data_IF_263598438393
#
_entry.id   IF_263598438393
#
_cell.length_a   1.000
_cell.length_b   1.000
_cell.length_c   1.000
_cell.angle_alpha   90.00
_cell.angle_beta   90.00
_cell.angle_gamma   90.00
#
_symmetry.space_group_name_H-M   'P 1'
#
loop_
_entity.id
_entity.type
_entity.pdbx_description
1 polymer ?
#
# COMPACT_ATOMS: atom_id res chain seq x y z
N UNK A 1 -5.75 1.36 -23.86
CA UNK A 1 -4.61 1.98 -24.48
C UNK A 1 -3.42 2.12 -23.61
N UNK A 2 -2.29 1.83 -23.81
CA UNK A 2 -0.99 2.80 -23.30
C UNK A 2 -0.06 2.87 -24.38
N UNK A 3 0.33 4.02 -24.10
CA UNK A 3 1.09 4.97 -25.56
C UNK A 3 2.97 4.90 -24.21
N UNK A 4 3.95 4.20 -25.12
CA UNK A 4 5.11 4.56 -24.41
C UNK A 4 6.24 5.26 -25.66
N UNK A 5 6.66 5.88 -25.19
CA UNK A 5 7.52 6.74 -25.97
C UNK A 5 8.83 7.01 -24.83
N UNK A 6 9.52 7.79 -25.82
CA UNK A 6 11.39 7.57 -25.34
C UNK A 6 12.07 6.44 -23.99
N UNK A 7 11.83 5.42 -25.04
CA UNK A 7 12.80 4.16 -24.50
C UNK A 7 13.83 3.90 -24.69
N UNK A 8 15.09 5.13 -25.87
CA UNK A 8 15.87 5.17 -26.06
C UNK A 8 16.62 6.30 -25.49
N UNK A 9 15.85 7.15 -24.40
CA UNK A 9 16.05 8.06 -23.95
C UNK A 9 16.07 9.54 -25.03
N UNK A 10 15.61 9.24 -26.35
CA UNK A 10 15.05 10.80 -27.07
C UNK A 10 13.82 11.65 -26.84
N UNK A 11 14.14 12.31 -26.60
CA UNK A 11 13.01 13.26 -26.42
C UNK A 11 11.74 14.05 -27.40
N UNK A 12 12.38 13.81 -28.56
CA UNK A 12 10.86 13.70 -29.85
C UNK A 12 10.08 12.84 -30.11
N UNK A 13 10.10 11.29 -29.56
CA UNK A 13 9.28 10.88 -28.68
C UNK A 13 8.26 11.12 -27.50
N UNK A 14 8.88 11.71 -26.82
CA UNK A 14 7.98 12.42 -25.71
C UNK A 14 7.02 13.29 -26.46
N UNK A 15 7.46 14.14 -26.79
CA UNK A 15 6.51 15.36 -27.47
C UNK A 15 5.64 14.79 -28.34
N UNK A 16 5.68 13.64 -29.10
CA UNK A 16 4.55 12.80 -30.14
C UNK A 16 3.38 12.17 -28.86
N UNK A 17 4.24 11.68 -27.71
CA UNK A 17 3.22 10.92 -26.84
C UNK A 17 2.50 12.18 -26.62
N UNK A 18 2.99 13.18 -25.85
CA UNK A 18 2.10 13.68 -25.44
C UNK A 18 1.10 14.94 -26.62
N UNK A 19 1.39 14.89 -27.66
CA UNK A 19 0.50 15.50 -28.79
C UNK A 19 -0.73 14.33 -29.11
N UNK A 20 -0.16 12.98 -28.95
CA UNK A 20 -1.02 12.00 -29.12
C UNK A 20 -2.31 12.24 -27.88
N UNK A 21 -2.27 12.29 -26.60
CA UNK A 21 -3.10 12.97 -25.69
C UNK A 21 -3.99 13.55 -25.97
N UNK A 22 -3.32 15.01 -26.63
CA UNK A 22 -3.73 16.69 -26.77
C UNK A 22 -5.07 16.01 -28.09
N UNK A 23 -4.32 15.58 -28.84
CA UNK A 23 -5.45 15.23 -30.39
C UNK A 23 -6.29 14.13 -29.76
N UNK A 24 -6.82 13.17 -29.14
CA UNK A 24 -7.40 12.92 -28.12
C UNK A 24 -8.34 12.93 -27.64
N UNK A 25 -7.83 13.95 -26.33
CA UNK A 25 -8.74 14.49 -25.27
C UNK A 25 -9.25 16.23 -26.82
N UNK A 26 -8.96 16.35 -27.59
CA UNK A 26 -10.00 17.36 -28.32
C UNK A 26 -10.21 17.30 -29.20
N UNK A 27 -9.39 16.35 -30.55
CA UNK A 27 -9.74 16.69 -31.45
C UNK A 27 -10.30 14.77 -32.52
N UNK A 28 -10.06 13.77 -31.47
CA UNK A 28 -10.59 12.76 -31.71
C UNK A 28 -11.76 12.09 -31.98
N UNK A 29 -12.44 11.94 -32.82
CA UNK A 29 -13.74 11.88 -33.04
C UNK A 29 -14.72 11.14 -31.50
N UNK A 30 -15.49 11.28 -31.71
CA UNK A 30 -16.39 10.80 -30.40
C UNK A 30 -16.43 9.45 -30.43
N UNK A 31 -16.61 8.51 -31.05
CA UNK A 31 -16.67 7.57 -31.33
C UNK A 31 -15.41 6.72 -30.86
N UNK A 32 -14.69 7.23 -31.19
CA UNK A 32 -12.89 6.73 -30.55
C UNK A 32 -12.64 7.10 -28.76
N UNK A 33 -13.36 8.12 -28.68
CA UNK A 33 -13.41 8.82 -27.59
C UNK A 33 -14.16 7.87 -26.55
N UNK A 34 -15.19 7.29 -27.05
CA UNK A 34 -16.41 6.52 -26.19
C UNK A 34 -15.78 5.07 -26.02
N UNK A 35 -15.27 4.47 -26.99
CA UNK A 35 -14.50 3.07 -26.89
C UNK A 35 -13.17 3.14 -26.21
N UNK A 36 -12.22 3.93 -26.18
CA UNK A 36 -10.90 3.81 -25.23
C UNK A 36 -10.53 4.93 -24.37
N UNK A 37 -9.99 4.28 -23.68
CA UNK A 37 -9.10 5.60 -22.14
C UNK A 37 -7.19 5.65 -22.95
N UNK A 38 -6.92 6.11 -22.83
CA UNK A 38 -5.21 6.44 -23.34
C UNK A 38 -4.82 7.06 -22.27
N UNK A 39 -3.76 6.43 -21.59
CA UNK A 39 -2.62 6.64 -20.71
C UNK A 39 -1.00 6.72 -21.44
N UNK A 40 -0.13 7.95 -20.69
CA UNK A 40 0.16 7.67 -21.96
C UNK A 40 1.96 7.89 -20.85
N UNK A 41 2.96 7.25 -20.92
CA UNK A 41 4.65 7.54 -20.62
C UNK A 41 5.21 8.08 -21.63
N UNK A 42 5.49 9.22 -21.78
CA UNK A 42 5.96 9.75 -22.68
C UNK A 42 7.41 10.09 -22.70
N UNK A 43 8.34 9.65 -21.53
CA UNK A 43 9.99 9.78 -21.25
C UNK A 43 10.30 8.04 -20.59
N UNK A 44 10.32 7.68 -20.86
CA UNK A 44 10.11 5.88 -20.28
C UNK A 44 11.95 5.68 -19.84
N UNK A 45 13.19 6.63 -20.46
CA UNK A 45 13.96 6.37 -20.24
C UNK A 45 15.27 8.04 -19.82
N UNK A 46 14.69 8.27 -19.12
CA UNK A 46 15.09 9.70 -18.79
C UNK A 46 16.65 9.49 -18.19
N UNK A 47 16.97 8.56 -17.83
CA UNK A 47 18.65 8.23 -17.69
C UNK A 47 19.40 8.56 -18.70
N UNK A 48 19.12 7.45 -19.81
CA UNK A 48 19.76 7.80 -21.17
C UNK A 48 20.29 5.84 -21.00
N UNK A 49 19.67 5.48 -20.17
CA UNK A 49 20.39 3.67 -19.64
C UNK A 49 20.77 3.36 -21.11
N UNK A 50 21.52 2.59 -21.34
CA UNK A 50 22.38 1.81 -22.68
C UNK A 50 21.11 0.76 -23.18
N UNK A 51 20.61 0.19 -22.43
CA UNK A 51 19.47 -0.70 -23.11
C UNK A 51 18.78 -0.94 -21.98
N UNK A 52 17.00 -0.59 -21.92
CA UNK A 52 16.17 -1.27 -21.70
C UNK A 52 16.06 -2.75 -21.63
N UNK A 53 16.20 -3.75 -20.67
CA UNK A 53 16.07 -5.13 -20.98
C UNK A 53 14.27 -5.78 -20.43
N UNK A 54 13.63 -5.67 -20.75
CA UNK A 54 12.74 -6.94 -20.49
C UNK A 54 12.39 -8.28 -20.59
N UNK A 55 11.47 -8.88 -19.33
CA UNK A 55 11.09 -8.36 -18.18
C UNK A 55 12.27 -8.03 -17.36
N UNK A 56 11.78 -7.23 -16.23
CA UNK A 56 13.12 -6.81 -15.31
C UNK A 56 13.76 -8.50 -14.81
N UNK A 57 14.99 -8.09 -14.56
CA UNK A 57 15.64 -9.35 -14.04
C UNK A 57 14.95 -9.41 -12.25
N UNK A 58 15.64 -10.20 -11.44
CA UNK A 58 15.46 -10.76 -10.39
C UNK A 58 13.76 -10.28 -10.06
N UNK A 59 12.84 -11.44 -10.35
CA UNK A 59 11.32 -11.67 -10.41
C UNK A 59 10.96 -10.01 -10.59
N UNK A 60 10.57 -10.09 -11.83
CA UNK A 60 9.60 -9.16 -12.09
C UNK A 60 9.42 -7.62 -11.99
N UNK A 61 9.66 -7.43 -10.89
CA UNK A 61 9.73 -6.17 -10.10
C UNK A 61 11.12 -5.30 -9.37
N UNK A 62 12.10 -6.07 -8.88
CA UNK A 62 13.38 -6.06 -8.03
C UNK A 62 14.36 -5.62 -8.89
N UNK A 63 14.71 -5.58 -10.01
CA UNK A 63 15.91 -4.93 -10.39
C UNK A 63 16.23 -3.49 -10.22
N UNK A 64 17.18 -3.60 -8.99
CA UNK A 64 17.70 -2.40 -8.76
C UNK A 64 18.84 -1.85 -9.75
N UNK A 65 19.91 -2.62 -10.72
CA UNK A 65 20.66 -1.96 -11.54
C UNK A 65 20.30 -0.63 -12.10
N UNK A 66 18.25 -0.99 -13.32
CA UNK A 66 17.88 -0.35 -13.88
C UNK A 66 16.47 -0.02 -13.48
N UNK A 67 16.65 0.90 -12.57
CA UNK A 67 15.20 1.94 -12.02
C UNK A 67 14.17 1.60 -13.19
N UNK A 68 14.61 1.89 -14.29
CA UNK A 68 13.81 2.42 -15.80
C UNK A 68 12.87 1.51 -16.18
N UNK A 69 13.45 0.18 -16.24
CA UNK A 69 13.22 -0.96 -16.41
C UNK A 69 11.75 -1.60 -15.72
N UNK A 70 11.87 -1.43 -14.28
CA UNK A 70 11.27 -1.83 -13.54
C UNK A 70 10.15 -0.64 -13.24
N UNK A 71 10.33 0.47 -13.43
CA UNK A 71 9.27 1.13 -13.02
C UNK A 71 8.39 1.16 -15.05
N UNK A 72 8.64 1.26 -15.87
CA UNK A 72 8.03 1.01 -16.82
C UNK A 72 7.62 -0.13 -17.05
N UNK A 73 8.00 -0.80 -16.86
CA UNK A 73 7.41 -2.43 -16.96
C UNK A 73 6.32 -2.16 -15.57
N UNK A 74 6.24 -2.26 -14.56
CA UNK A 74 4.41 -1.86 -13.52
C UNK A 74 4.08 -1.04 -13.83
N UNK A 75 4.33 -0.04 -14.18
CA UNK A 75 3.43 0.82 -14.70
C UNK A 75 2.60 0.48 -15.90
N UNK A 76 3.53 0.18 -17.20
CA UNK A 76 2.29 -0.27 -18.03
C UNK A 76 1.52 -1.54 -18.07
N UNK A 77 2.47 -2.93 -16.85
CA UNK A 77 1.38 -3.38 -17.11
C UNK A 77 -0.31 -3.29 -15.89
N UNK A 78 0.59 -2.45 -14.79
CA UNK A 78 -0.97 -2.05 -13.79
C UNK A 78 -1.97 -1.03 -14.92
N UNK A 79 -1.95 -0.31 -15.68
CA UNK A 79 -2.64 0.02 -16.57
C UNK A 79 -3.58 -1.00 -17.33
N UNK A 80 -4.00 -1.91 -17.39
CA UNK A 80 -4.44 -3.02 -17.44
C UNK A 80 -4.63 -2.82 -19.29
N UNK A 81 -4.01 -2.99 -19.87
CA UNK A 81 -4.00 -2.19 -21.23
C UNK A 81 -4.44 -3.38 -22.52
N UNK A 82 -5.72 -3.33 -23.09
CA UNK A 82 -5.72 -4.01 -24.27
C UNK A 82 -5.00 -4.08 -25.56
N UNK A 83 -3.95 -2.82 -25.71
CA UNK A 83 -2.91 -2.61 -26.51
C UNK A 83 -2.06 -1.58 -25.86
N UNK A 84 -0.47 -1.97 -26.01
CA UNK A 84 0.68 -0.96 -25.80
C UNK A 84 1.04 -0.82 -27.54
N UNK A 85 1.36 0.84 -27.26
CA UNK A 85 1.83 1.49 -28.55
C UNK A 85 3.57 1.80 -28.11
N UNK A 86 4.18 1.61 -29.01
CA UNK A 86 5.23 2.01 -28.61
C UNK A 86 5.47 3.39 -29.89
N UNK A 87 5.99 4.64 -28.98
CA UNK A 87 5.61 5.55 -30.01
C UNK A 87 7.41 6.15 -30.71
N UNK A 88 7.44 5.78 -31.77
CA UNK A 88 8.74 6.06 -32.35
C UNK A 88 8.92 7.53 -33.03
N UNK A 89 10.13 7.98 -33.42
CA UNK A 89 10.16 9.51 -34.43
C UNK A 89 10.77 8.70 -35.61
N UNK A 90 10.66 9.02 -36.75
CA UNK A 90 11.31 8.21 -38.05
C UNK A 90 10.86 8.87 -39.46
N UNK A 91 11.50 8.70 -40.33
CA UNK A 91 11.21 9.48 -41.68
C UNK A 91 10.20 8.47 -42.60
N UNK A 92 9.65 7.95 -42.04
CA UNK A 92 8.36 7.41 -43.06
C UNK A 92 7.47 7.05 -41.62
N UNK A 93 6.18 6.78 -42.41
CA UNK A 93 4.47 6.03 -41.59
C UNK A 93 4.93 4.66 -41.51
N UNK A 94 5.55 3.39 -40.41
CA UNK A 94 5.13 2.52 -40.25
C UNK A 94 4.94 2.05 -39.28
N UNK A 95 4.20 1.09 -38.91
CA UNK A 95 3.05 0.29 -38.07
C UNK A 95 3.65 -1.00 -37.76
N UNK A 96 4.09 -1.76 -36.78
CA UNK A 96 4.31 -3.04 -37.06
C UNK A 96 3.79 -3.58 -35.89
N UNK A 97 3.60 -4.72 -35.72
CA UNK A 97 2.24 -5.91 -34.95
C UNK A 97 3.98 -6.43 -34.33
N UNK A 98 3.52 -6.64 -32.98
CA UNK A 98 4.72 -7.47 -32.25
C UNK A 98 6.12 -7.15 -32.31
N UNK A 99 6.83 -8.12 -31.62
CA UNK A 99 8.45 -7.46 -31.22
C UNK A 99 9.35 -6.80 -32.39
N UNK A 100 10.54 -6.04 -32.65
CA UNK A 100 11.47 -6.18 -33.36
C UNK A 100 12.58 -6.64 -32.84
N UNK A 101 12.51 -7.04 -31.46
CA UNK A 101 13.99 -7.07 -30.84
C UNK A 101 13.84 -8.04 -30.11
N UNK A 102 14.68 -8.95 -29.38
CA UNK A 102 14.54 -9.83 -28.26
C UNK A 102 14.60 -8.78 -27.26
N UNK A 103 13.66 -9.49 -26.31
CA UNK A 103 13.55 -8.55 -24.60
C UNK A 103 13.24 -7.02 -24.71
N UNK A 104 12.99 -6.79 -26.09
CA UNK A 104 12.09 -5.36 -26.04
C UNK A 104 10.97 -5.51 -24.97
N UNK A 105 10.61 -4.00 -24.53
CA UNK A 105 9.32 -3.95 -23.95
C UNK A 105 8.25 -4.65 -24.71
N UNK A 106 8.33 -4.61 -26.09
CA UNK A 106 6.92 -5.56 -26.62
C UNK A 106 7.27 -6.67 -27.26
N UNK A 107 8.19 -7.07 -27.05
CA UNK A 107 8.47 -8.24 -27.10
C UNK A 107 8.20 -9.42 -25.64
N UNK A 108 8.47 -8.94 -24.60
CA UNK A 108 8.18 -9.16 -23.46
C UNK A 108 6.66 -9.14 -22.93
N UNK A 109 5.98 -7.98 -23.44
CA UNK A 109 4.17 -7.76 -23.35
C UNK A 109 3.55 -8.86 -23.77
N UNK A 110 4.08 -9.23 -25.31
CA UNK A 110 3.42 -9.82 -26.14
C UNK A 110 3.51 -11.41 -25.90
N UNK A 111 4.50 -11.72 -24.85
CA UNK A 111 4.64 -13.11 -24.85
C UNK A 111 3.80 -13.65 -23.90
N UNK A 112 3.10 -14.58 -23.61
CA UNK A 112 2.50 -15.30 -22.86
C UNK A 112 2.92 -15.48 -21.23
N UNK A 113 4.33 -16.19 -21.53
CA UNK A 113 5.40 -16.70 -20.85
C UNK A 113 6.22 -15.64 -20.37
N UNK A 114 6.09 -14.15 -20.53
CA UNK A 114 6.54 -13.33 -19.71
C UNK A 114 7.59 -12.81 -18.60
N UNK A 115 7.01 -14.22 -17.50
CA UNK A 115 7.01 -14.16 -16.45
C UNK A 115 6.70 -12.68 -15.09
N UNK A 116 5.20 -12.27 -15.45
CA UNK A 116 4.48 -11.32 -14.64
C UNK A 116 3.23 -11.97 -14.71
N UNK A 117 3.02 -13.39 -14.26
CA UNK A 117 1.97 -13.78 -13.97
C UNK A 117 0.83 -13.07 -14.79
N UNK A 118 0.58 -12.27 -15.50
CA UNK A 118 -0.69 -11.94 -15.44
C UNK A 118 -1.26 -11.91 -17.24
N UNK A 119 -0.30 -12.58 -17.78
CA UNK A 119 -0.76 -12.41 -19.42
C UNK A 119 -0.42 -11.69 -20.26
N UNK A 120 -0.23 -11.89 -21.07
CA UNK A 120 -0.04 -11.30 -22.44
C UNK A 120 -0.84 -9.95 -23.37
N UNK A 121 -0.31 -9.26 -23.61
CA UNK A 121 -1.02 -7.57 -24.38
C UNK A 121 -0.62 -7.67 -25.60
N UNK A 122 -1.40 -7.45 -26.62
CA UNK A 122 -1.42 -6.69 -28.19
C UNK A 122 -0.43 -5.64 -27.92
N UNK A 123 0.66 -6.08 -28.73
CA UNK A 123 1.69 -4.61 -29.19
C UNK A 123 2.07 -4.31 -30.16
N UNK A 124 2.12 -2.84 -30.60
CA UNK A 124 2.01 -1.96 -31.87
C UNK A 124 3.44 -1.48 -31.54
N UNK A 125 4.56 -1.12 -32.61
CA UNK A 125 5.43 -0.56 -33.00
C UNK A 125 4.75 0.76 -33.99
N UNK A 126 4.69 2.24 -33.79
CA UNK A 126 4.55 2.89 -34.48
C UNK A 126 5.41 4.33 -34.79
N UNK A 127 6.36 3.67 -35.90
CA UNK A 127 7.43 4.99 -36.55
C UNK A 127 6.13 6.37 -36.93
N UNK A 128 6.79 7.41 -37.25
CA UNK A 128 5.96 8.28 -37.96
C UNK A 128 7.30 9.47 -38.01
N UNK A 129 7.25 10.33 -38.94
CA UNK A 129 7.69 11.89 -38.89
C UNK A 129 6.87 12.59 -37.29
N UNK A 130 7.60 13.99 -37.30
CA UNK A 130 7.46 14.39 -36.22
C UNK A 130 6.08 15.03 -36.75
N UNK A 131 5.22 15.09 -35.39
CA UNK A 131 4.18 16.05 -35.64
C UNK A 131 2.91 15.15 -36.58
N UNK A 132 2.93 14.28 -36.93
CA UNK A 132 2.07 12.71 -38.30
C UNK A 132 1.55 12.21 -37.51
N UNK A 133 1.90 12.05 -35.74
CA UNK A 133 0.81 10.76 -34.84
C UNK A 133 -0.32 11.24 -35.10
N UNK A 134 -1.23 11.95 -34.95
CA UNK A 134 -2.80 12.36 -34.93
C UNK A 134 -3.20 11.82 -36.43
N UNK A 135 -2.20 11.50 -37.62
CA UNK A 135 -2.67 10.93 -39.08
C UNK A 135 -2.93 9.29 -38.81
N UNK A 136 -2.61 8.81 -38.46
CA UNK A 136 -2.05 7.47 -37.83
C UNK A 136 -3.09 6.82 -37.01
N UNK A 137 -3.07 7.47 -35.71
CA UNK A 137 -3.63 7.01 -34.65
C UNK A 137 -5.14 6.89 -34.65
N UNK A 138 -5.74 7.60 -35.80
CA UNK A 138 -7.83 6.75 -35.64
C UNK A 138 -7.42 5.70 -36.46
N UNK A 139 -6.72 5.24 -37.92
CA UNK A 139 -6.74 4.03 -37.96
C UNK A 139 -5.98 3.00 -37.02
N UNK A 140 -5.66 3.16 -36.31
CA UNK A 140 -4.84 1.88 -35.04
C UNK A 140 -6.09 1.70 -34.33
N UNK A 141 -6.60 2.81 -33.94
CA UNK A 141 -7.82 3.09 -32.99
C UNK A 141 -9.24 2.38 -33.37
N UNK A 142 -9.45 2.36 -34.65
CA UNK A 142 -10.22 1.74 -35.45
C UNK A 142 -10.49 0.19 -34.90
N UNK A 143 -9.40 -0.34 -35.23
CA UNK A 143 -9.25 -2.03 -34.94
C UNK A 143 -9.97 -2.72 -34.02
N UNK A 144 -10.57 -3.50 -34.37
CA UNK A 144 -11.49 -3.88 -33.03
C UNK A 144 -10.29 -4.72 -32.30
N UNK A 145 -10.12 -4.71 -30.85
CA UNK A 145 -9.18 -5.33 -30.41
C UNK A 145 -10.23 -6.14 -28.69
N UNK A 146 -9.84 -7.02 -29.04
CA UNK A 146 -9.95 -8.14 -27.81
C UNK A 146 -9.93 -7.50 -26.35
N UNK A 147 -10.44 -7.84 -25.25
CA UNK A 147 -9.61 -8.00 -24.21
C UNK A 147 -8.77 -8.33 -23.95
N UNK A 148 -7.45 -7.61 -23.50
CA UNK A 148 -6.31 -8.51 -23.50
C UNK A 148 -6.35 -10.05 -21.53
N UNK A 149 -5.33 -10.82 -22.19
CA UNK A 149 -5.68 -11.72 -21.56
C UNK A 149 -4.64 -10.95 -20.01
N UNK A 150 -3.92 -10.16 -20.00
CA UNK A 150 -3.40 -9.49 -18.87
C UNK A 150 -4.43 -8.73 -18.30
N UNK A 151 -4.92 -7.82 -18.84
CA UNK A 151 -6.21 -7.38 -18.51
C UNK A 151 -7.27 -8.14 -17.68
N UNK A 152 -7.93 -8.94 -18.24
CA UNK A 152 -8.73 -10.33 -17.55
C UNK A 152 -8.68 -10.33 -16.35
N UNK A 153 -6.78 -10.75 -16.46
CA UNK A 153 -6.42 -11.27 -14.96
C UNK A 153 -6.52 -10.32 -13.65
N UNK A 154 -6.23 -9.19 -14.09
CA UNK A 154 -6.02 -7.89 -13.00
C UNK A 154 -7.88 -7.69 -12.78
N UNK A 155 -9.06 -7.74 -13.30
CA UNK A 155 -9.70 -7.30 -13.49
C UNK A 155 -10.44 -8.96 -12.62
N UNK A 156 -10.06 -10.06 -12.76
CA UNK A 156 -10.26 -11.03 -11.42
C UNK A 156 -9.47 -10.92 -10.08
N UNK A 157 -8.74 -10.36 -10.40
CA UNK A 157 -8.04 -9.80 -8.86
C UNK A 157 -9.44 -8.83 -8.07
N UNK A 158 -9.79 -7.93 -9.01
CA UNK A 158 -10.59 -6.61 -8.66
C UNK A 158 -12.07 -7.09 -8.03
N UNK A 159 -12.47 -8.51 -8.07
CA UNK A 159 -13.57 -8.77 -7.28
C UNK A 159 -13.50 -10.39 -6.65
N UNK A 160 -12.33 -10.26 -6.00
CA UNK A 160 -12.08 -10.99 -4.92
C UNK A 160 -13.00 -10.53 -3.73
N UNK A 161 -13.34 -11.57 -3.07
CA UNK A 161 -14.34 -11.51 -1.60
C UNK A 161 -13.09 -11.35 -0.37
N UNK A 162 -13.48 -10.14 0.29
CA UNK A 162 -12.54 -9.52 1.43
C UNK A 162 -12.14 -10.85 2.31
N UNK A 163 -12.94 -11.89 2.47
CA UNK A 163 -12.59 -12.86 3.41
C UNK A 163 -11.38 -13.82 2.43
N UNK A 164 -11.54 -13.71 1.39
CA UNK A 164 -10.93 -15.09 0.93
C UNK A 164 -9.28 -14.42 0.79
N UNK A 165 -9.39 -12.88 0.39
CA UNK A 165 -7.73 -12.36 0.82
C UNK A 165 -7.64 -12.33 2.51
N UNK A 166 -8.21 -12.52 3.02
CA UNK A 166 -8.08 -12.56 4.36
C UNK A 166 -7.32 -13.98 4.60
N UNK A 167 -7.98 -15.05 4.31
CA UNK A 167 -7.35 -16.28 4.27
C UNK A 167 -6.36 -16.51 3.91
N UNK A 168 -6.42 -16.10 2.44
CA UNK A 168 -4.87 -16.40 2.03
C UNK A 168 -3.87 -15.65 2.53
N UNK A 169 -3.82 -14.39 3.41
CA UNK A 169 -2.94 -13.95 4.09
C UNK A 169 -2.49 -14.51 5.21
N UNK A 170 -3.70 -14.87 5.90
CA UNK A 170 -3.11 -15.15 6.82
C UNK A 170 -2.82 -16.72 7.45
N UNK A 171 -2.99 -17.42 6.16
CA UNK A 171 -2.38 -19.12 6.09
C UNK A 171 -0.77 -18.38 6.11
N UNK A 172 -0.09 -17.11 4.98
CA UNK A 172 1.13 -16.87 4.52
C UNK A 172 1.57 -16.44 5.80
N UNK A 173 1.34 -15.19 6.38
CA UNK A 173 1.67 -14.37 7.24
C UNK A 173 1.64 -14.42 8.24
N UNK A 174 2.83 -14.24 9.39
CA UNK A 174 3.89 -13.99 9.08
C UNK A 174 4.85 -14.98 8.20
N UNK A 175 5.83 -14.46 7.73
CA UNK A 175 6.72 -15.33 7.03
C UNK A 175 8.06 -15.42 8.31
N UNK A 176 8.34 -15.13 9.15
CA UNK A 176 8.97 -14.33 10.08
C UNK A 176 8.42 -14.14 11.50
N UNK A 177 8.44 -15.34 12.11
CA UNK A 177 7.45 -15.13 13.49
C UNK A 177 8.72 -14.19 14.31
N UNK A 178 8.43 -12.95 15.08
CA UNK A 178 9.47 -12.28 15.98
C UNK A 178 8.91 -11.44 16.75
N UNK A 179 8.84 -11.14 18.61
CA UNK A 179 8.41 -10.44 19.22
C UNK A 179 8.62 -8.68 18.25
N UNK A 180 7.55 -8.09 17.35
CA UNK A 180 7.26 -7.07 17.10
C UNK A 180 6.36 -6.92 16.50
N UNK A 181 6.09 -5.10 16.25
CA UNK A 181 4.76 -5.38 15.72
C UNK A 181 4.14 -6.17 14.54
N UNK A 182 5.16 -6.13 13.14
CA UNK A 182 4.33 -7.12 12.00
C UNK A 182 3.73 -7.85 12.42
N UNK A 183 4.72 -9.15 13.25
CA UNK A 183 4.32 -10.37 13.17
C UNK A 183 3.15 -10.20 14.06
N UNK A 184 3.02 -9.53 15.13
CA UNK A 184 2.02 -9.35 16.34
C UNK A 184 0.54 -8.79 14.98
N UNK A 185 0.74 -7.93 14.38
CA UNK A 185 -0.25 -7.68 13.51
C UNK A 185 -0.95 -8.96 12.60
N UNK A 186 -0.16 -9.06 11.94
CA UNK A 186 -0.34 -10.72 11.84
C UNK A 186 -0.94 -11.60 12.56
N UNK A 187 -0.67 -12.03 13.61
CA UNK A 187 -1.26 -12.75 14.56
C UNK A 187 -2.25 -12.60 15.17
N UNK A 188 -3.04 -11.01 15.62
CA UNK A 188 -3.83 -10.52 15.94
C UNK A 188 -4.84 -10.51 14.90
N UNK A 189 -5.09 -10.13 13.66
CA UNK A 189 -5.67 -10.29 12.54
C UNK A 189 -6.67 -11.53 12.36
N UNK A 190 -4.83 -12.58 12.25
CA UNK A 190 -4.96 -14.17 12.16
C UNK A 190 -6.14 -14.75 12.96
N UNK A 191 -5.81 -14.22 14.44
CA UNK A 191 -6.89 -14.72 15.54
C UNK A 191 -8.23 -14.12 15.09
N UNK A 192 -8.58 -12.89 15.01
CA UNK A 192 -9.72 -12.23 14.63
C UNK A 192 -10.35 -13.33 13.38
N UNK A 193 -9.98 -13.34 12.30
CA UNK A 193 -10.37 -14.23 11.05
C UNK A 193 -10.83 -15.70 11.98
N UNK A 194 -9.80 -16.38 12.56
CA UNK A 194 -10.24 -17.82 13.20
C UNK A 194 -11.07 -17.68 13.77
N UNK A 195 -11.50 -16.76 14.74
CA UNK A 195 -12.70 -16.29 15.44
C UNK A 195 -13.90 -16.02 14.85
N UNK A 196 -13.96 -15.51 13.93
CA UNK A 196 -14.99 -15.15 13.02
C UNK A 196 -15.35 -15.72 11.79
N UNK A 197 -14.69 -17.14 11.36
CA UNK A 197 -14.78 -17.78 10.47
C UNK A 197 -15.06 -19.75 10.91
N UNK A 198 -14.67 -19.48 12.30
CA UNK A 198 -14.73 -20.54 13.32
C UNK A 198 -13.87 -21.81 12.60
N UNK A 199 -12.13 -20.89 12.30
CA UNK A 199 -11.30 -22.05 11.82
C UNK A 199 -10.24 -22.00 12.80
N UNK A 200 -10.35 -23.54 13.80
CA UNK A 200 -8.90 -23.71 14.47
C UNK A 200 -7.84 -23.84 13.88
N UNK A 201 -7.14 -24.08 13.00
CA UNK A 201 -6.32 -24.31 12.00
C UNK A 201 -5.52 -22.99 12.23
N UNK A 202 -6.06 -21.76 11.77
CA UNK A 202 -5.56 -20.68 11.97
C UNK A 202 -5.28 -19.99 13.35
N UNK A 203 -6.05 -20.46 14.17
CA UNK A 203 -5.73 -20.39 15.73
C UNK A 203 -4.62 -21.59 16.41
N UNK A 204 -4.49 -22.36 15.50
CA UNK A 204 -3.56 -23.41 16.21
C UNK A 204 -1.81 -22.95 15.40
N UNK A 205 -2.19 -22.47 14.41
CA UNK A 205 -0.88 -21.42 14.08
C UNK A 205 -0.16 -20.28 14.88
N UNK A 206 -0.91 -19.53 14.98
CA UNK A 206 -0.72 -18.47 16.33
C UNK A 206 -0.41 -19.11 17.32
N UNK A 207 -0.92 -19.74 18.19
CA UNK A 207 -0.76 -20.40 19.18
C UNK A 207 1.33 -21.11 19.02
N UNK A 208 0.93 -21.87 17.57
CA UNK A 208 2.57 -22.62 18.15
C UNK A 208 3.64 -21.34 17.67
N UNK A 209 3.18 -20.13 17.15
CA UNK A 209 4.06 -19.30 16.51
C UNK A 209 4.54 -18.29 17.77
N UNK A 210 3.61 -18.26 18.80
CA UNK A 210 4.07 -17.37 20.14
C UNK A 210 4.46 -18.08 21.66
N UNK A 211 4.27 -19.78 20.99
CA UNK A 211 4.39 -20.22 22.54
C UNK A 211 6.00 -19.95 23.39
N UNK A 212 6.92 -19.57 22.64
CA UNK A 212 8.29 -19.49 22.81
C UNK A 212 8.29 -18.29 24.28
N UNK A 213 7.13 -17.66 23.61
CA UNK A 213 7.04 -16.25 24.73
C UNK A 213 6.02 -16.97 25.81
N UNK A 214 4.77 -17.31 25.54
CA UNK A 214 3.77 -17.93 26.90
C UNK A 214 4.30 -19.23 27.49
N UNK A 215 5.40 -19.89 26.94
CA UNK A 215 6.22 -20.95 27.53
C UNK A 215 7.17 -20.33 28.43
N UNK A 216 7.53 -18.88 28.48
CA UNK A 216 8.60 -18.15 28.82
C UNK A 216 9.97 -18.51 28.52
N UNK A 217 10.52 -19.49 27.44
CA UNK A 217 11.75 -19.46 26.54
C UNK A 217 11.68 -18.19 26.09
N UNK A 218 11.29 -17.37 25.74
CA UNK A 218 11.90 -16.06 25.31
C UNK A 218 11.16 -15.07 25.88
N UNK A 219 12.11 -13.93 26.51
CA UNK A 219 11.34 -12.49 26.79
C UNK A 219 10.43 -12.32 26.37
N UNK A 220 9.74 -10.97 26.68
CA UNK A 220 9.28 -10.33 25.40
C UNK A 220 9.72 -9.00 24.68
N UNK A 221 10.94 -8.61 25.82
CA UNK A 221 11.99 -7.57 25.53
C UNK A 221 13.39 -7.72 25.67
N UNK A 222 14.07 -7.67 24.43
CA UNK A 222 15.57 -8.03 24.54
C UNK A 222 16.47 -6.96 24.89
N UNK A 223 17.52 -6.82 24.61
CA UNK A 223 18.75 -6.10 25.19
C UNK A 223 18.30 -4.60 25.05
N UNK A 224 17.57 -4.35 23.64
CA UNK A 224 17.31 -2.91 23.15
C UNK A 224 15.50 -3.02 23.51
N UNK A 225 14.74 -1.83 24.09
CA UNK A 225 13.67 -1.53 24.54
C UNK A 225 13.17 -0.92 23.34
N UNK A 226 12.30 -0.82 22.22
CA UNK A 226 11.38 -0.01 21.67
C UNK A 226 10.19 -0.01 21.74
N UNK A 227 9.48 1.07 20.93
CA UNK A 227 8.37 0.88 20.61
C UNK A 227 8.30 0.04 19.39
N UNK A 228 8.63 -0.65 18.47
CA UNK A 228 8.09 -1.58 17.71
C UNK A 228 8.25 -3.00 18.40
N UNK A 229 9.05 -3.07 19.52
CA UNK A 229 8.86 -4.63 20.09
C UNK A 229 7.72 -4.25 21.04
N UNK A 230 7.66 -3.53 21.41
CA UNK A 230 6.85 -3.47 22.89
C UNK A 230 5.17 -3.49 22.09
N UNK A 231 4.85 -3.00 20.72
CA UNK A 231 4.09 -2.90 20.13
C UNK A 231 3.44 -4.73 19.89
N UNK A 232 4.38 -5.49 19.83
CA UNK A 232 4.03 -7.17 19.90
C UNK A 232 3.72 -7.74 20.53
N UNK A 233 3.42 -7.07 21.84
CA UNK A 233 2.43 -7.68 23.21
C UNK A 233 1.11 -7.32 23.15
N UNK A 234 0.66 -6.86 22.09
CA UNK A 234 -0.59 -6.86 21.10
C UNK A 234 -1.43 -7.78 21.08
N UNK A 235 -1.00 -9.05 20.62
CA UNK A 235 -0.88 -10.58 20.16
C UNK A 235 -1.66 -10.79 21.58
N UNK A 236 -0.83 -11.16 22.80
CA UNK A 236 -1.77 -11.15 24.11
C UNK A 236 -2.75 -10.70 24.69
N UNK A 237 -3.44 -9.73 24.45
CA UNK A 237 -4.46 -8.83 24.48
C UNK A 237 -5.56 -9.13 23.63
N UNK A 238 -5.17 -9.98 22.52
CA UNK A 238 -6.19 -10.19 21.27
C UNK A 238 -6.26 -11.85 21.43
N UNK A 239 -5.06 -12.38 22.17
CA UNK A 239 -5.44 -13.88 22.65
C UNK A 239 -6.42 -13.88 23.90
N UNK A 240 -6.20 -13.16 24.93
CA UNK A 240 -7.99 -13.12 25.76
C UNK A 240 -8.81 -12.47 25.55
N UNK A 241 -9.16 -11.91 24.16
CA UNK A 241 -10.51 -11.89 23.44
C UNK A 241 -11.15 -12.86 23.18
N UNK A 242 -9.69 -13.57 22.54
CA UNK A 242 -10.63 -14.13 21.36
C UNK A 242 -10.50 -16.49 21.90
N UNK A 243 -9.74 -16.19 22.99
CA UNK A 243 -9.41 -17.45 22.97
C UNK A 243 -9.25 -17.69 25.11
N UNK A 244 -9.52 -18.88 25.20
CA UNK A 244 -9.11 -19.25 26.97
C UNK A 244 -8.05 -19.95 27.19
N UNK A 245 -6.83 -20.10 26.21
CA UNK A 245 -5.47 -19.88 26.63
C UNK A 245 -5.11 -19.62 27.87
N UNK A 246 -4.67 -20.17 28.65
CA UNK A 246 -3.23 -19.79 30.00
C UNK A 246 -3.74 -17.93 30.17
N UNK A 247 -4.68 -17.54 30.79
CA UNK A 247 -5.15 -16.31 30.32
C UNK A 247 -4.21 -15.62 31.45
N UNK A 248 -3.55 -15.64 32.42
CA UNK A 248 -2.88 -15.06 33.12
C UNK A 248 -1.23 -15.28 32.45
N UNK A 249 -0.81 -16.04 31.90
CA UNK A 249 0.37 -15.85 31.33
C UNK A 249 0.26 -14.78 30.55
N UNK A 250 -1.10 -15.14 29.24
CA UNK A 250 -1.10 -13.83 28.34
C UNK A 250 -1.56 -12.12 28.91
N UNK A 251 -1.90 -11.87 29.88
CA UNK A 251 -2.12 -11.05 30.38
C UNK A 251 -1.31 -10.34 31.21
N UNK A 252 -0.19 -11.28 31.72
CA UNK A 252 0.69 -11.15 32.44
C UNK A 252 2.18 -10.17 31.08
N UNK A 253 1.62 -10.96 30.00
CA UNK A 253 2.65 -10.31 28.72
C UNK A 253 1.95 -9.00 28.18
N UNK A 254 0.56 -8.71 28.10
CA UNK A 254 0.09 -7.65 27.73
C UNK A 254 0.89 -6.85 28.95
N UNK A 255 0.26 -6.77 30.34
CA UNK A 255 0.21 -5.76 30.81
C UNK A 255 1.48 -5.43 31.41
N UNK A 256 2.80 -6.16 31.06
CA UNK A 256 4.49 -5.58 30.68
C UNK A 256 4.32 -5.32 29.83
N UNK A 257 4.09 -5.63 28.80
CA UNK A 257 3.86 -4.52 27.31
C UNK A 257 3.35 -3.12 27.34
N UNK A 258 2.11 -3.10 28.30
CA UNK A 258 1.77 -1.37 28.07
C UNK A 258 2.12 -0.34 29.41
N UNK A 259 2.74 -1.55 30.60
CA UNK A 259 3.24 -0.58 31.83
C UNK A 259 4.54 -0.12 30.88
N UNK A 260 5.76 -0.51 30.76
CA UNK A 260 6.52 -0.34 29.29
C UNK A 260 6.19 0.90 28.39
N UNK A 261 5.28 0.51 27.92
CA UNK A 261 4.69 1.60 26.65
C UNK A 261 4.13 2.95 27.45
N UNK A 262 4.00 2.52 28.53
CA UNK A 262 3.60 4.07 28.83
C UNK A 262 4.51 5.03 30.13
N UNK A 263 5.46 4.50 29.74
CA UNK A 263 6.65 4.92 30.74
C UNK A 263 6.77 6.55 30.02
N UNK A 264 6.92 7.30 30.68
CA UNK A 264 7.21 8.55 30.13
C UNK A 264 8.31 9.18 30.71
N UNK A 265 9.05 10.45 29.86
CA UNK A 265 9.96 11.07 30.71
C UNK A 265 9.29 12.44 31.10
N UNK A 266 8.79 13.07 30.30
CA UNK A 266 7.85 13.98 30.44
C UNK A 266 6.24 13.98 29.84
N UNK A 267 5.04 14.35 30.25
CA UNK A 267 3.83 14.10 29.87
C UNK A 267 3.94 14.40 28.08
N UNK A 268 3.52 12.91 27.51
CA UNK A 268 3.24 12.84 26.29
C UNK A 268 5.02 12.73 25.27
N UNK A 269 6.40 12.12 26.64
CA UNK A 269 7.19 12.61 25.82
C UNK A 269 7.32 10.81 26.42
N UNK A 270 7.29 9.70 25.28
CA UNK A 270 8.18 8.44 25.61
C UNK A 270 9.07 7.97 26.13
N UNK A 271 9.60 7.43 27.18
CA UNK A 271 10.97 6.96 27.07
C UNK A 271 11.41 6.08 26.04
N UNK A 272 10.56 5.36 25.36
CA UNK A 272 11.17 4.27 24.05
C UNK A 272 10.60 4.71 22.91
N UNK A 273 9.79 6.06 22.86
CA UNK A 273 9.50 6.42 21.41
C UNK A 273 10.69 6.78 20.37
N UNK A 274 10.49 7.07 18.96
CA UNK A 274 11.74 6.98 18.01
C UNK A 274 11.65 8.38 17.74
N UNK A 275 10.31 9.26 18.21
CA UNK A 275 10.08 10.32 17.65
C UNK A 275 9.29 10.33 16.31
N UNK A 276 8.50 9.47 15.91
CA UNK A 276 8.51 9.66 14.35
C UNK A 276 6.94 9.24 14.70
N UNK A 277 6.03 9.78 13.51
CA UNK A 277 4.63 9.28 13.40
C UNK A 277 4.52 7.84 13.45
N UNK A 278 4.97 6.68 13.69
CA UNK A 278 4.92 5.67 13.44
C UNK A 278 4.51 6.07 15.06
N UNK A 279 5.42 6.21 16.15
CA UNK A 279 5.08 5.82 17.61
C UNK A 279 3.23 6.06 17.74
N UNK A 280 2.58 6.82 16.74
CA UNK A 280 1.34 7.17 17.13
C UNK A 280 0.26 5.77 17.38
N UNK A 281 1.17 4.85 16.26
CA UNK A 281 0.81 3.67 16.72
C UNK A 281 1.10 2.31 17.41
N UNK A 282 2.37 2.33 17.17
CA UNK A 282 3.27 1.58 18.07
C UNK A 282 3.82 2.35 19.50
N UNK A 283 3.51 3.28 19.78
CA UNK A 283 3.21 3.78 21.11
C UNK A 283 2.14 3.25 22.23
N UNK A 284 1.01 3.21 21.27
CA UNK A 284 -0.05 3.30 22.02
C UNK A 284 -1.36 2.00 21.89
N UNK A 285 -1.06 1.00 20.93
CA UNK A 285 -1.30 0.15 20.61
C UNK A 285 -1.61 -1.15 21.93
N UNK A 286 -0.48 -1.40 22.52
CA UNK A 286 -0.55 -2.26 23.70
C UNK A 286 -1.39 -2.06 24.76
N UNK A 287 -1.84 -0.49 25.01
CA UNK A 287 -2.57 -0.15 25.57
C UNK A 287 -4.06 0.41 25.11
N UNK A 288 -4.19 0.48 24.30
CA UNK A 288 -5.65 -0.13 23.03
C UNK A 288 -6.15 -0.79 23.31
N UNK A 289 -5.45 -2.11 23.45
CA UNK A 289 -5.85 -3.64 23.19
C UNK A 289 -6.31 -3.98 24.66
N UNK A 290 -5.57 -3.95 25.26
CA UNK A 290 -5.46 -4.03 26.91
C UNK A 290 -6.75 -3.45 27.45
N UNK A 291 -6.93 -2.12 27.43
CA UNK A 291 -8.18 -1.58 27.61
C UNK A 291 -7.84 -1.06 28.75
N UNK A 292 -6.42 -0.73 29.51
CA UNK A 292 -6.15 -0.37 30.45
C UNK A 292 -5.77 1.02 30.41
N UNK A 293 -6.41 1.44 32.40
CA UNK A 293 -7.11 3.35 32.06
C UNK A 293 -5.61 4.27 32.29
N UNK A 294 -4.51 3.89 32.79
CA UNK A 294 -3.61 4.32 32.90
C UNK A 294 -2.24 4.30 31.56
N UNK A 295 -2.18 3.29 31.05
CA UNK A 295 -1.62 3.28 29.69
C UNK A 295 -2.60 4.32 28.40
N UNK A 296 -3.87 3.95 28.66
CA UNK A 296 -5.21 4.69 27.70
C UNK A 296 -4.95 6.30 27.55
N UNK A 297 -4.61 6.54 28.92
CA UNK A 297 -4.47 8.05 29.60
C UNK A 297 -2.62 8.83 28.98
N UNK A 298 -1.85 7.86 29.10
CA UNK A 298 -0.45 8.08 28.85
C UNK A 298 -0.46 8.16 27.06
N UNK A 299 -1.28 6.84 26.38
CA UNK A 299 -1.71 6.96 24.85
C UNK A 299 -2.07 8.04 24.41
N UNK A 300 -3.03 9.19 24.87
CA UNK A 300 -4.01 10.03 24.97
C UNK A 300 -3.05 11.18 24.73
N UNK A 301 -1.81 11.38 25.96
CA UNK A 301 -0.91 12.29 25.66
C UNK A 301 0.11 12.29 24.62
N UNK A 302 0.65 11.62 24.80
CA UNK A 302 1.41 10.45 23.65
C UNK A 302 1.35 11.70 21.98
N UNK A 303 -0.23 10.90 21.71
CA UNK A 303 -0.77 11.27 20.67
C UNK A 303 -1.33 12.56 20.53
N UNK A 304 -1.71 13.30 21.50
CA UNK A 304 -2.05 14.61 21.56
C UNK A 304 -0.49 15.76 21.16
N UNK A 305 0.58 15.36 22.37
CA UNK A 305 1.75 15.99 21.66
C UNK A 305 2.46 15.51 20.28
N UNK A 306 2.41 14.38 19.58
CA UNK A 306 2.45 14.36 18.30
C UNK A 306 1.98 15.22 17.66
N UNK A 307 0.56 15.08 18.08
CA UNK A 307 0.00 16.03 16.56
C UNK A 307 0.26 17.05 17.06
N UNK A 308 0.95 17.63 17.81
CA UNK A 308 1.33 19.19 18.07
C UNK A 308 2.82 19.47 17.45
N UNK A 309 3.19 18.36 17.23
CA UNK A 309 4.91 18.30 16.78
C UNK A 309 4.94 17.98 15.00
N UNK A 310 3.95 17.07 14.76
CA UNK A 310 3.80 16.19 13.49
C UNK A 310 2.75 16.75 12.49
N UNK A 311 1.69 16.59 13.21
CA UNK A 311 0.48 17.04 11.94
C UNK A 311 0.24 18.44 11.92
N UNK A 312 -0.01 18.38 10.35
CA UNK A 312 0.15 19.84 9.12
C UNK A 312 -1.27 20.22 9.03
N UNK A 313 -1.18 21.74 8.54
CA UNK A 313 -2.51 22.32 8.69
C UNK A 313 -3.44 21.37 7.47
N UNK A 314 -2.57 20.46 6.38
CA UNK A 314 -3.40 19.59 5.53
C UNK A 314 -4.07 18.24 5.82
N UNK A 315 -3.68 18.38 7.39
CA UNK A 315 -3.93 16.56 8.13
C UNK A 315 -3.05 15.77 7.99
N UNK A 316 -2.04 15.96 7.00
CA UNK A 316 -0.85 14.74 6.73
C UNK A 316 -0.21 15.17 8.01
N UNK A 317 0.83 13.85 8.51
CA UNK A 317 1.93 13.78 9.18
C UNK A 317 3.13 14.15 8.25
N UNK A 318 3.81 14.98 9.13
CA UNK A 318 5.61 14.14 8.94
C UNK A 318 6.18 13.41 9.41
N UNK A 319 7.40 12.78 9.03
CA UNK A 319 7.61 11.40 9.57
C UNK A 319 8.60 11.63 11.03
N UNK A 320 9.17 12.52 10.87
CA UNK A 320 9.45 12.97 12.26
C UNK A 320 10.00 14.83 12.27
N UNK A 321 10.20 15.53 13.63
CA UNK A 321 10.52 16.95 13.97
C UNK A 321 11.64 17.19 12.70
N UNK A 322 12.74 16.20 12.19
CA UNK A 322 14.02 16.53 11.71
C UNK A 322 13.52 16.21 9.88
N UNK A 323 12.79 15.58 10.20
CA UNK A 323 12.04 14.88 8.92
C UNK A 323 10.63 15.29 8.59
N UNK A 324 10.65 16.32 7.81
CA UNK A 324 9.27 17.35 7.23
C UNK A 324 9.07 16.42 5.73
N UNK A 325 8.89 15.23 5.60
CA UNK A 325 8.36 14.70 4.50
C UNK A 325 6.88 13.90 5.07
N UNK A 326 5.77 14.09 4.15
CA UNK A 326 4.71 13.34 4.17
C UNK A 326 4.89 11.66 3.54
N UNK A 327 5.76 10.96 4.69
CA UNK A 327 6.13 9.50 4.39
C UNK A 327 4.73 8.56 5.05
N UNK A 328 5.01 7.66 3.45
CA UNK A 328 2.93 6.92 3.10
C UNK A 328 2.54 6.17 4.58
N UNK A 329 3.60 5.17 4.90
CA UNK A 329 3.22 4.16 5.67
C UNK A 329 3.96 5.11 7.49
N UNK A 330 4.49 6.07 7.33
CA UNK A 330 4.35 7.09 8.95
C UNK A 330 2.78 7.51 9.06
N UNK A 331 1.78 8.20 7.88
CA UNK A 331 0.71 8.62 7.23
C UNK A 331 0.31 7.48 8.14
N UNK A 332 0.31 6.29 7.71
CA UNK A 332 -0.77 5.28 8.13
C UNK A 332 -0.88 4.39 8.95
N UNK A 333 0.35 4.28 9.58
CA UNK A 333 0.56 4.34 11.20
C UNK A 333 -0.33 5.19 11.93
N UNK A 334 -0.41 6.63 11.79
CA UNK A 334 -0.48 7.68 12.14
C UNK A 334 -2.07 7.43 12.20
N UNK A 335 -2.80 6.64 11.05
CA UNK A 335 -4.76 6.66 10.78
C UNK A 335 -4.76 5.27 11.55
N UNK A 336 -3.86 4.27 11.41
CA UNK A 336 -4.17 3.58 12.27
C UNK A 336 -4.04 3.07 13.54
N UNK A 337 -2.89 4.03 14.46
CA UNK A 337 -3.24 4.38 16.05
C UNK A 337 -4.23 4.87 16.53
N UNK A 338 -4.95 6.09 16.10
CA UNK A 338 -5.76 6.84 15.87
C UNK A 338 -7.10 5.82 16.00
N UNK A 339 -7.61 4.93 15.31
CA UNK A 339 -8.36 4.01 14.89
C UNK A 339 -8.29 3.29 15.34
N UNK A 340 -7.09 3.23 16.56
CA UNK A 340 -7.15 1.87 17.23
C UNK A 340 -6.98 2.27 18.75
N UNK A 341 -6.25 3.36 18.82
CA UNK A 341 -6.68 4.24 20.41
C UNK A 341 -8.69 4.67 20.38
N UNK A 342 -9.09 5.28 19.63
CA UNK A 342 -10.04 5.43 19.50
C UNK A 342 -11.05 4.54 19.74
N UNK A 343 -11.16 3.24 19.14
CA UNK A 343 -11.67 1.83 19.37
C UNK A 343 -11.55 1.25 21.03
N UNK A 344 -10.13 1.33 21.49
CA UNK A 344 -10.11 1.39 22.91
C UNK A 344 -10.32 2.16 24.13
N UNK A 345 -10.48 3.48 23.67
CA UNK A 345 -11.43 4.39 24.31
C UNK A 345 -12.66 4.65 25.15
N UNK A 346 -12.65 4.92 26.18
CA UNK A 346 -14.27 4.63 26.98
C UNK A 346 -15.16 5.79 26.13
N UNK A 347 -16.52 5.67 25.76
CA UNK A 347 -17.04 6.84 25.28
C UNK A 347 -17.29 8.19 25.79
N UNK A 348 -17.04 8.22 27.08
CA UNK A 348 -16.73 9.38 28.69
C UNK A 348 -15.11 9.35 28.54
N UNK A 349 -13.95 8.93 28.28
CA UNK A 349 -12.99 9.44 28.33
C UNK A 349 -12.88 10.66 27.95
N UNK A 350 -12.16 11.51 28.77
CA UNK A 350 -11.77 13.15 28.80
C UNK A 350 -11.35 13.53 27.64
N UNK A 351 -9.83 12.93 27.09
CA UNK A 351 -9.31 12.69 25.72
C UNK A 351 -10.18 12.47 24.50
N UNK A 352 -11.51 11.61 24.75
CA UNK A 352 -12.08 10.56 23.57
C UNK A 352 -12.40 12.15 22.72
N UNK A 353 -12.91 13.51 22.92
CA UNK A 353 -13.26 14.26 21.65
C UNK A 353 -11.80 14.85 20.88
N UNK A 354 -11.33 14.85 21.54
CA UNK A 354 -9.62 15.67 21.03
C UNK A 354 -8.91 14.58 20.23
N UNK A 355 -8.84 12.90 20.75
CA UNK A 355 -8.60 12.31 19.49
C UNK A 355 -9.22 11.97 18.18
N UNK A 356 -10.94 12.45 18.34
CA UNK A 356 -11.29 12.28 17.02
C UNK A 356 -11.50 13.13 16.57
N UNK A 357 -11.00 14.42 17.08
CA UNK A 357 -10.90 15.64 15.70
C UNK A 357 -9.47 15.25 15.14
N UNK A 358 -8.27 14.81 15.77
CA UNK A 358 -6.77 14.65 15.19
C UNK A 358 -6.86 13.81 14.37
N UNK A 359 -7.83 12.73 14.41
CA UNK A 359 -8.22 11.84 13.33
C UNK A 359 -8.56 12.29 12.09
N UNK A 360 -10.32 12.85 12.47
CA UNK A 360 -10.97 13.31 11.32
C UNK A 360 -10.30 14.58 10.56
N UNK A 361 -9.66 15.72 11.37
CA UNK A 361 -8.56 16.19 10.17
C UNK A 361 -7.08 15.11 9.44
N UNK A 362 -6.86 13.88 10.33
CA UNK A 362 -6.28 13.56 9.48
C UNK A 362 -6.51 12.58 8.37
N UNK A 363 -8.00 12.42 8.36
CA UNK A 363 -8.60 11.21 7.30
C UNK A 363 -9.45 12.70 6.23
N UNK A 364 -9.05 13.30 6.90
CA UNK A 364 -9.75 14.82 5.49
C UNK A 364 -8.70 15.08 4.58
N UNK A 365 -7.28 15.12 5.32
CA UNK A 365 -5.87 15.07 4.85
C UNK A 365 -5.66 13.89 3.50
N UNK A 366 -5.67 12.93 4.12
CA UNK A 366 -5.59 11.34 3.46
C UNK A 366 -6.48 11.70 2.33
N UNK A 367 -7.56 11.75 2.44
CA UNK A 367 -8.33 12.06 1.45
C UNK A 367 -8.23 12.80 0.13
N UNK A 368 -7.53 13.65 0.34
CA UNK A 368 -7.69 15.00 -0.84
C UNK A 368 -6.07 14.53 -1.04
N UNK A 369 -5.69 13.46 -0.72
CA UNK A 369 -4.39 13.03 -1.33
C UNK A 369 -4.07 11.76 -2.33
N UNK A 370 -5.39 10.98 -2.08
CA UNK A 370 -6.12 9.68 -3.05
C UNK A 370 -5.52 9.42 -4.27
N UNK A 371 -5.11 8.73 -4.49
CA UNK A 371 -4.79 8.66 -6.39
C UNK A 371 -5.88 8.18 -7.14
N UNK A 372 -5.68 8.48 -8.04
CA UNK A 372 -7.12 8.28 -9.41
C UNK A 372 -7.32 6.52 -8.96
N UNK A 373 -6.38 5.91 -9.40
CA UNK A 373 -6.51 4.39 -9.08
C UNK A 373 -7.13 3.99 -7.56
N UNK A 374 -7.57 4.67 -6.69
CA UNK A 374 -7.78 4.92 -5.12
C UNK A 374 -6.41 4.17 -4.37
N UNK A 375 -5.01 4.64 -5.08
CA UNK A 375 -3.79 4.25 -3.71
C UNK A 375 -3.43 5.69 -3.39
N UNK A 376 -2.46 5.34 -2.12
CA UNK A 376 -1.76 6.53 -1.82
C UNK A 376 -0.81 6.40 -2.06
N UNK A 377 0.60 6.96 -2.26
CA UNK A 377 1.83 7.42 -2.94
C UNK A 377 2.84 6.92 -1.62
N UNK A 378 3.84 6.48 -1.63
CA UNK A 378 4.84 6.42 -0.69
C UNK A 378 5.36 7.65 -0.18
N UNK A 379 5.45 9.06 -0.59
CA UNK A 379 5.71 10.22 -0.29
C UNK A 379 3.60 11.01 -0.88
N UNK A 380 2.80 11.16 0.59
CA UNK A 380 1.48 11.29 0.01
C UNK A 380 1.21 12.46 -0.90
N UNK A 381 1.90 13.14 -0.41
CA UNK A 381 1.95 14.72 -1.52
C UNK A 381 2.90 15.00 -2.51
N UNK A 382 3.20 14.03 -3.17
CA UNK A 382 4.44 14.29 -3.99
C UNK A 382 4.08 13.06 -4.41
N UNK A 383 3.43 14.06 -6.36
CA UNK A 383 2.97 12.98 -6.95
C UNK A 383 3.49 12.14 -8.21
N UNK A 384 5.10 12.39 -8.41
CA UNK A 384 6.23 11.53 -8.85
C UNK A 384 6.18 10.30 -7.77
N UNK A 385 6.21 10.34 -6.42
CA UNK A 385 5.82 8.88 -5.95
C UNK A 385 5.34 7.64 -6.12
N UNK A 386 5.77 6.81 -5.98
CA UNK A 386 5.11 5.28 -6.51
C UNK A 386 4.09 5.25 -5.71
N UNK A 387 2.49 4.66 -6.02
CA UNK A 387 1.64 4.19 -5.10
C UNK A 387 2.09 2.64 -4.09
N UNK A 388 1.61 2.80 -3.32
CA UNK A 388 2.29 2.21 -1.76
C UNK A 388 1.35 1.13 -1.41
N UNK A 389 1.44 -0.25 -1.09
CA UNK A 389 0.67 -0.76 -0.91
C UNK A 389 0.02 -0.83 0.69
N UNK A 390 1.36 -0.47 1.47
CA UNK A 390 0.68 -0.49 3.18
C UNK A 390 0.18 0.45 3.35
N UNK A 391 0.47 1.89 3.04
CA UNK A 391 -0.21 3.10 3.54
C UNK A 391 -1.77 3.03 2.74
N UNK A 392 -2.25 2.16 1.96
CA UNK A 392 -3.37 2.20 1.28
C UNK A 392 -3.74 1.17 2.53
N UNK A 393 -3.46 -0.33 2.38
CA UNK A 393 -4.08 -0.77 3.15
C UNK A 393 -4.52 -0.53 4.94
N UNK A 394 -3.50 0.32 5.41
CA UNK A 394 -3.96 1.14 6.97
C UNK A 394 -4.34 2.21 6.45
N UNK A 395 -4.75 2.96 5.39
CA UNK A 395 -5.65 4.38 5.25
C UNK A 395 -6.53 3.79 5.21
N UNK A 396 -6.99 2.32 4.53
CA UNK A 396 -8.64 1.92 4.19
C UNK A 396 -8.88 1.38 5.55
N UNK A 397 -8.05 0.53 6.25
CA UNK A 397 -8.60 -0.04 7.51
C UNK A 397 -9.01 0.98 8.61
N UNK A 398 -8.72 2.29 8.19
CA UNK A 398 -8.75 3.21 9.40
C UNK A 398 -9.88 3.81 8.68
N UNK A 399 -9.78 4.28 7.77
CA UNK A 399 -11.37 4.44 7.13
C UNK A 399 -12.74 3.96 7.59
N UNK A 400 -12.11 2.48 7.26
CA UNK A 400 -13.67 1.54 7.04
C UNK A 400 -14.00 1.52 8.55
N UNK A 401 -13.48 1.34 9.20
CA UNK A 401 -13.55 0.80 10.56
C UNK A 401 -14.20 2.46 11.32
N UNK A 402 -13.65 3.45 10.91
CA UNK A 402 -14.20 4.91 11.49
C UNK A 402 -15.44 5.15 10.64
N UNK A 403 -15.73 4.51 9.21
CA UNK A 403 -17.52 4.79 8.54
C UNK A 403 -18.09 3.90 9.57
N UNK A 404 -17.66 2.66 9.79
CA UNK A 404 -18.82 1.54 10.14
C UNK A 404 -19.12 1.97 11.66
N UNK A 405 -18.24 2.89 12.79
CA UNK A 405 -18.18 3.32 13.97
C UNK A 405 -19.02 4.56 14.38
N UNK A 406 -19.10 5.39 13.07
CA UNK A 406 -19.92 6.58 12.87
C UNK A 406 -19.25 7.89 13.11
N UNK A 407 -17.89 7.55 13.32
CA UNK A 407 -16.46 8.97 13.44
C UNK A 407 -16.20 9.34 12.15
N UNK A 408 -16.52 8.57 10.82
CA UNK A 408 -16.56 9.24 9.33
C UNK A 408 -18.08 9.57 9.01
N UNK A 409 -18.12 10.30 7.86
CA UNK A 409 -19.83 10.27 7.24
C UNK A 409 -19.85 9.11 5.90
N UNK A 410 -20.71 9.30 5.18
CA UNK A 410 -21.06 8.11 4.29
C UNK A 410 -20.25 8.58 2.82
N UNK A 411 -19.44 9.97 2.93
CA UNK A 411 -18.86 10.67 1.86
C UNK A 411 -17.32 10.31 1.56
N UNK A 412 -16.97 9.16 2.42
CA UNK A 412 -15.80 8.36 2.79
C UNK A 412 -15.76 6.97 2.05
N UNK A 413 -17.44 6.60 1.89
CA UNK A 413 -17.30 4.85 1.45
C UNK A 413 -16.86 5.14 -0.30
N UNK A 414 -16.67 5.79 -1.08
CA UNK A 414 -16.56 5.94 -2.18
C UNK A 414 -14.47 5.52 -2.24
N UNK A 415 -14.55 6.46 -1.15
CA UNK A 415 -12.61 6.41 -1.15
C UNK A 415 -12.20 5.24 -0.97
N UNK A 416 -12.83 4.60 0.54
CA UNK A 416 -12.84 3.47 0.99
C UNK A 416 -12.51 2.49 -0.20
N UNK A 417 -13.88 1.97 -1.10
CA UNK A 417 -14.10 1.51 -1.78
C UNK A 417 -12.69 1.38 -3.03
N UNK A 418 -12.40 2.75 -3.59
CA UNK A 418 -11.70 2.90 -4.11
C UNK A 418 -9.97 2.32 -4.25
N UNK A 419 -9.90 2.78 -2.33
CA UNK A 419 -8.72 2.01 -2.39
C UNK A 419 -8.49 0.45 -2.09
N UNK A 420 -9.29 0.39 -1.34
CA UNK A 420 -9.36 -1.50 -1.59
C UNK A 420 -9.81 -2.51 -2.53
N UNK A 421 -10.45 -1.60 -4.11
CA UNK A 421 -9.82 -2.04 -5.60
C UNK A 421 -8.21 -1.58 -5.90
N UNK A 422 -7.81 -0.68 -5.32
CA UNK A 422 -6.12 -0.61 -5.52
C UNK A 422 -5.36 -1.67 -4.87
N UNK A 423 -5.73 -2.07 -3.53
CA UNK A 423 -5.27 -3.09 -2.84
C UNK A 423 -5.36 -4.38 -3.29
N UNK A 424 -6.50 -5.06 -3.94
CA UNK A 424 -6.83 -5.96 -4.69
C UNK A 424 -6.28 -6.26 -5.99
N UNK A 425 -5.65 -5.29 -6.28
CA UNK A 425 -4.88 -5.58 -7.83
C UNK A 425 -3.12 -5.75 -7.87
N UNK A 426 -2.79 -5.31 -6.11
CA UNK A 426 -1.90 -5.60 -6.04
C UNK A 426 -1.50 -7.01 -4.65
N UNK A 427 -2.29 -7.90 -4.65
CA UNK A 427 -2.29 -8.74 -4.05
C UNK A 427 -2.17 -10.05 -4.89
N UNK A 428 -1.04 -10.61 -5.30
CA UNK A 428 -1.00 -11.90 -6.29
C UNK A 428 -2.24 -12.69 -5.34
N UNK A 429 -2.02 -14.02 -6.61
CA UNK A 429 -2.65 -15.16 -6.51
C UNK A 429 -2.62 -15.90 -5.42
N UNK A 430 -0.96 -16.18 -4.99
CA UNK A 430 -0.40 -16.53 -4.45
C UNK A 430 -0.22 -15.88 -2.32
N UNK A 431 -0.36 -14.97 -3.42
CA UNK A 431 -0.42 -13.86 -1.10
C UNK A 431 0.62 -13.03 -1.40
N UNK A 432 1.92 -13.18 -2.35
CA UNK A 432 2.11 -12.25 -2.56
C UNK A 432 1.87 -10.53 -2.68
N UNK A 433 3.00 -9.98 -2.78
CA UNK A 433 2.10 -8.39 -2.52
C UNK A 433 2.99 -7.52 -3.49
N UNK A 434 2.60 -6.09 -3.97
CA UNK A 434 3.06 -5.57 -5.14
C UNK A 434 3.65 -4.04 -4.15
N UNK A 435 4.23 -3.58 -4.59
CA UNK A 435 4.34 -2.40 -4.54
C UNK A 435 4.89 -1.61 -2.43
N UNK A 436 5.11 -2.68 -1.99
CA UNK A 436 5.53 -2.49 -0.40
C UNK A 436 6.43 -1.21 -0.13
N UNK A 437 6.34 -0.43 0.52
CA UNK A 437 7.79 0.47 0.62
C UNK A 437 8.56 -0.64 1.96
N UNK A 438 9.89 -0.44 1.27
CA UNK A 438 11.08 -1.23 1.94
C UNK A 438 11.00 -0.37 3.88
N UNK A 439 11.50 -0.77 4.71
CA UNK A 439 11.94 -0.12 5.79
C UNK A 439 12.65 0.58 5.83
N UNK A 440 11.88 1.59 6.10
CA UNK A 440 12.19 3.46 6.14
C UNK A 440 12.82 4.02 7.80
N UNK A 441 13.68 4.35 7.74
CA UNK A 441 14.33 5.57 8.61
C UNK A 441 14.07 6.81 8.73
N UNK A 442 13.84 7.71 9.83
CA UNK A 442 13.26 9.14 9.47
C UNK A 442 14.80 10.00 8.46
N UNK A 443 15.08 10.72 7.67
CA UNK A 443 15.72 11.58 6.86
C UNK A 443 15.45 12.95 6.45
N UNK A 444 16.19 13.71 6.53
CA UNK A 444 16.08 15.22 6.31
C UNK A 444 15.40 15.65 5.19
N UNK A 445 15.76 14.79 4.42
CA UNK A 445 15.36 15.16 2.70
C UNK A 445 14.24 14.34 2.43
N UNK A 446 13.42 15.08 1.22
CA UNK A 446 12.56 14.65 0.01
C UNK A 446 13.38 13.33 -0.71
N UNK A 447 14.46 13.44 -1.42
CA UNK A 447 15.29 13.01 -1.61
C UNK A 447 15.66 11.02 -1.04
N UNK A 448 15.49 11.33 0.23
CA UNK A 448 15.61 10.34 0.71
C UNK A 448 14.94 8.94 0.89
N UNK A 449 13.51 9.53 0.72
CA UNK A 449 12.46 9.10 0.81
C UNK A 449 11.69 8.46 -0.50
N UNK A 450 12.07 9.43 -1.96
CA UNK A 450 12.23 8.86 -2.99
C UNK A 450 12.60 7.35 -3.46
N UNK A 451 13.86 7.62 -2.97
CA UNK A 451 14.67 6.36 -3.17
C UNK A 451 14.24 5.16 -2.45
N UNK A 452 13.72 5.23 -1.88
CA UNK A 452 13.53 4.30 -0.98
C UNK A 452 12.14 3.13 -1.90
N UNK A 453 13.09 2.06 -2.04
CA UNK A 453 12.51 0.68 -2.69
C UNK A 453 10.92 0.39 -2.91
N UNK A 454 10.63 0.36 -3.42
CA UNK A 454 9.04 -0.71 -3.64
C UNK A 454 9.79 -2.09 -3.44
N UNK A 455 9.67 -3.16 -2.54
CA UNK A 455 9.49 -4.56 -2.45
C UNK A 455 8.12 -4.94 -3.20
N UNK A 456 8.70 -5.77 -3.91
CA UNK A 456 7.52 -7.08 -4.40
C UNK A 456 7.86 -8.38 -4.09
N UNK A 457 6.84 -9.11 -4.12
CA UNK A 457 6.68 -10.67 -3.34
C UNK A 457 6.62 -10.93 -2.07
N UNK A 458 7.13 -11.92 -1.53
CA UNK A 458 6.86 -11.98 0.68
C UNK A 458 7.34 -10.65 0.78
N UNK A 459 6.36 -9.57 1.69
CA UNK A 459 6.29 -8.69 2.67
C UNK A 459 5.50 -8.82 3.89
N UNK A 460 6.22 -8.80 4.85
CA UNK A 460 5.29 -9.33 6.17
C UNK A 460 4.48 -8.41 6.58
N UNK A 461 5.44 -6.78 5.97
CA UNK A 461 4.69 -5.50 6.43
C UNK A 461 3.63 -5.61 5.65
N UNK A 462 3.56 -5.88 3.97
CA UNK A 462 2.33 -5.48 3.31
C UNK A 462 1.21 -6.47 4.03
N UNK A 463 1.40 -8.09 3.89
CA UNK A 463 0.78 -8.84 4.04
C UNK A 463 0.16 -8.41 5.58
N UNK A 464 0.36 -8.47 6.68
CA UNK A 464 -0.33 -8.04 7.86
C UNK A 464 -1.56 -7.40 7.73
N UNK A 465 -0.75 -5.79 6.88
CA UNK A 465 -1.48 -4.77 7.12
C UNK A 465 -2.86 -4.68 6.36
N UNK A 466 -2.76 -5.27 5.27
CA UNK A 466 -3.31 -6.12 3.91
C UNK A 466 -4.33 -6.78 4.79
N UNK A 467 -4.15 -7.89 5.58
CA UNK A 467 -5.17 -8.43 5.70
C UNK A 467 -5.82 -7.99 7.19
N UNK A 468 -5.43 -6.79 8.36
CA UNK A 468 -6.05 -6.04 8.32
C UNK A 468 -7.12 -5.53 7.36
N UNK A 469 -6.94 -4.85 6.90
CA UNK A 469 -7.50 -4.11 5.69
C UNK A 469 -8.82 -4.96 5.23
N UNK A 470 -8.57 -6.40 4.56
CA UNK A 470 -9.23 -7.39 4.57
C UNK A 470 -10.90 -7.28 5.74
N UNK A 471 -10.30 -7.74 6.26
CA UNK A 471 -11.09 -7.82 7.75
C UNK A 471 -12.22 -6.49 8.25
N UNK A 472 -11.17 -5.19 7.87
CA UNK A 472 -12.23 -4.28 8.12
C UNK A 472 -13.18 -4.12 7.10
N UNK A 473 -13.00 -4.19 5.11
CA UNK A 473 -13.46 -3.92 4.48
C UNK A 473 -14.81 -4.90 4.62
N UNK A 474 -14.22 -6.27 4.81
CA UNK A 474 -15.74 -7.66 5.39
C UNK A 474 -16.50 -7.37 6.19
N UNK A 475 -16.08 -6.44 7.38
CA UNK A 475 -16.72 -5.97 8.67
C UNK A 475 -18.07 -4.74 8.10
N UNK A 476 -16.81 -3.98 7.07
CA UNK A 476 -18.24 -2.63 6.48
C UNK A 476 -19.13 -3.04 5.75
N UNK A 477 -19.08 -4.30 4.68
CA UNK A 477 -19.86 -4.28 3.81
C UNK A 477 -20.70 -5.50 4.77
N UNK A 478 -20.53 -5.97 5.91
CA UNK A 478 -21.63 -7.01 6.53
C UNK A 478 -22.58 -5.59 7.31
N UNK A 479 -21.81 -4.67 7.63
CA UNK A 479 -22.97 -3.31 8.37
C UNK A 479 -23.62 -2.74 7.47
N UNK A 480 -23.71 -2.91 6.28
CA UNK A 480 -24.21 -1.92 5.23
C UNK A 480 -25.62 -2.94 4.92
#
# INVERSE_FOLDING_TARGET
VVLVAGLDGDRSSADMAVEAVRWFKSVADPKIRSKWSISALPFANPGKQQSLSFPPEDGFYNDAAVPETRYVWRWVTYQAPDVVIELRVGPEIDVITGPKSHRSLMDALSNPNNGNGLGDVRTLVVTVPDGAISQVLPSVLEDVVERSPLREHLQRRLVREPLAIARLLAERYPGTPGMAYIPSVAWAHTLRLASLVRDPTLRAKVLREVDPWLSGEQPIVGERISFAGLAGTMVFSELQRVDQVDQNRAQQLADQGVSLAGQEEAPGQPVYGSGWSDDVFLGTIAASRAGDTDGLAAAVRLVDRYAGLLQQPTGLWHHAPDAPTAWGRGNGFAALGLAELLTGLPNDHAGRARILVIYQQHMSGMRGFQGPDGMWRQVVDVEGSYRETSVTALTVTAMARGLRLGWLDSSYLPVIERGWRGILSHVVEDGTLVDVCISTGSGPSLEHYLHRTAVNGTDDRGGALVLGAALEMHALNSAQ
#
